data_IF_608943402118
#
_entry.id   IF_608943402118
#
_cell.length_a   1.000
_cell.length_b   1.000
_cell.length_c   1.000
_cell.angle_alpha   90.00
_cell.angle_beta   90.00
_cell.angle_gamma   90.00
#
_symmetry.space_group_name_H-M   'P 1'
#
loop_
_entity.id
_entity.type
_entity.pdbx_description
1 polymer ?
#
# COMPACT_ATOMS: atom_id res chain seq x y z
N UNK A 1 13.98 115.77 -18.06
CA UNK A 1 14.33 113.94 -17.94
C UNK A 1 13.98 113.58 -18.90
N UNK A 2 14.66 112.93 -19.94
CA UNK A 2 14.61 112.01 -20.96
C UNK A 2 14.75 111.09 -20.55
N UNK A 3 13.29 110.13 -20.41
CA UNK A 3 13.07 108.76 -20.28
C UNK A 3 13.59 108.14 -21.78
N UNK A 4 14.95 106.90 -21.64
CA UNK A 4 15.03 106.37 -22.66
C UNK A 4 14.03 105.57 -23.01
N UNK A 5 13.66 105.71 -23.91
CA UNK A 5 12.52 104.89 -24.41
C UNK A 5 13.27 103.22 -24.61
N UNK A 6 12.74 102.30 -23.72
CA UNK A 6 13.19 101.22 -23.88
C UNK A 6 13.73 100.42 -25.75
N UNK A 7 14.97 100.29 -25.95
CA UNK A 7 15.01 99.82 -27.44
C UNK A 7 14.46 98.40 -27.26
N UNK A 8 13.14 98.69 -28.03
CA UNK A 8 11.78 97.34 -28.06
C UNK A 8 12.47 96.34 -29.21
N UNK A 9 13.94 96.60 -30.05
CA UNK A 9 14.57 95.37 -30.82
C UNK A 9 15.27 94.59 -30.00
N UNK A 10 16.08 95.54 -28.75
CA UNK A 10 16.00 94.25 -28.11
C UNK A 10 15.77 93.51 -26.97
N UNK A 11 14.76 94.61 -26.90
CA UNK A 11 13.36 93.36 -25.66
C UNK A 11 13.04 92.80 -26.57
N UNK A 12 12.35 92.99 -27.65
CA UNK A 12 11.82 91.64 -28.62
C UNK A 12 12.99 90.88 -28.84
N UNK A 13 14.06 90.48 -29.19
CA UNK A 13 15.02 89.83 -29.11
C UNK A 13 15.66 88.99 -27.80
N UNK A 14 15.47 89.42 -26.90
CA UNK A 14 15.13 88.84 -25.74
C UNK A 14 14.44 88.18 -25.03
N UNK A 15 13.37 88.59 -24.97
CA UNK A 15 11.99 87.59 -25.13
C UNK A 15 11.84 86.59 -26.31
N UNK A 16 12.33 86.62 -27.47
CA UNK A 16 12.78 85.54 -28.70
C UNK A 16 13.24 84.73 -27.56
N UNK A 17 14.47 84.92 -27.74
CA UNK A 17 15.17 84.37 -26.63
C UNK A 17 14.91 83.81 -25.15
N UNK A 18 14.61 84.01 -24.77
CA UNK A 18 13.61 83.70 -23.33
C UNK A 18 12.38 82.45 -23.91
N UNK A 19 11.57 82.94 -25.07
CA UNK A 19 10.84 81.92 -25.48
C UNK A 19 10.87 80.67 -26.26
N UNK A 20 12.46 80.43 -26.76
CA UNK A 20 13.20 79.52 -27.27
C UNK A 20 13.94 78.70 -26.10
N UNK A 21 14.38 79.45 -25.01
CA UNK A 21 14.89 78.77 -23.75
C UNK A 21 13.87 77.90 -23.43
N UNK A 22 13.07 78.72 -23.09
CA UNK A 22 11.70 77.92 -22.25
C UNK A 22 11.25 76.93 -22.85
N UNK A 23 11.04 77.03 -24.15
CA UNK A 23 10.93 75.76 -25.40
C UNK A 23 11.27 74.73 -25.15
N UNK A 24 12.85 75.15 -24.98
CA UNK A 24 14.14 73.79 -25.10
C UNK A 24 14.01 73.40 -24.06
N UNK A 25 13.55 74.11 -22.31
CA UNK A 25 13.45 73.39 -21.08
C UNK A 25 12.36 72.65 -21.06
N UNK A 26 11.30 72.92 -21.52
CA UNK A 26 10.37 72.36 -21.69
C UNK A 26 10.17 70.57 -22.73
N UNK A 27 10.68 71.36 -23.56
CA UNK A 27 10.84 69.82 -24.84
C UNK A 27 12.12 69.21 -23.96
N UNK A 28 13.14 69.46 -22.91
CA UNK A 28 14.46 68.72 -22.39
C UNK A 28 12.96 68.25 -21.32
N UNK A 29 12.19 68.58 -20.51
CA UNK A 29 12.20 68.15 -19.33
C UNK A 29 10.84 67.22 -19.54
N UNK A 30 10.06 66.94 -21.18
CA UNK A 30 9.05 66.13 -21.38
C UNK A 30 10.01 65.24 -21.79
N UNK A 31 11.39 65.22 -22.55
CA UNK A 31 12.16 64.30 -22.89
C UNK A 31 13.04 63.58 -21.63
N UNK A 32 13.21 64.29 -20.63
CA UNK A 32 13.04 63.46 -19.55
C UNK A 32 12.36 63.09 -18.37
N UNK A 33 11.07 63.33 -18.79
CA UNK A 33 9.90 62.62 -18.24
C UNK A 33 9.84 61.20 -18.79
N UNK A 34 10.05 61.52 -20.29
CA UNK A 34 9.69 60.57 -21.06
C UNK A 34 10.96 59.07 -20.88
N UNK A 35 11.43 59.57 -20.82
CA UNK A 35 13.30 58.59 -20.63
C UNK A 35 12.48 58.04 -18.83
N UNK A 36 12.46 58.37 -18.36
CA UNK A 36 12.06 58.00 -16.71
C UNK A 36 10.64 57.04 -16.86
N UNK A 37 9.71 57.45 -17.83
CA UNK A 37 8.77 56.62 -17.71
C UNK A 37 9.08 55.43 -18.75
N UNK A 38 9.85 55.38 -19.45
CA UNK A 38 10.09 54.03 -20.26
C UNK A 38 11.25 53.24 -19.18
N UNK A 39 11.89 54.16 -18.20
CA UNK A 39 12.98 53.19 -17.28
C UNK A 39 12.05 52.49 -15.97
N UNK A 40 11.14 53.42 -15.89
CA UNK A 40 9.61 52.66 -14.76
C UNK A 40 9.57 51.40 -15.44
N UNK A 41 9.20 51.26 -17.14
CA UNK A 41 8.24 50.42 -17.60
C UNK A 41 9.19 49.02 -17.49
N UNK A 42 10.43 49.19 -18.03
CA UNK A 42 11.42 48.67 -18.06
C UNK A 42 11.56 47.70 -16.96
N UNK A 43 11.73 48.46 -15.81
CA UNK A 43 12.06 48.20 -14.50
C UNK A 43 11.09 47.23 -14.06
N UNK A 44 9.64 47.41 -14.14
CA UNK A 44 8.73 46.95 -14.23
C UNK A 44 8.23 45.54 -14.95
N UNK A 45 8.74 45.81 -16.22
CA UNK A 45 8.84 44.16 -16.70
C UNK A 45 9.60 43.31 -16.17
N UNK A 46 10.86 43.92 -15.92
CA UNK A 46 11.96 43.22 -15.48
C UNK A 46 11.65 42.28 -14.17
N UNK A 47 10.57 42.76 -13.25
CA UNK A 47 10.11 42.57 -11.88
C UNK A 47 9.28 41.41 -12.05
N UNK A 48 8.45 41.67 -13.19
CA UNK A 48 7.31 41.11 -13.40
C UNK A 48 7.98 39.41 -14.17
N UNK A 49 8.85 39.30 -15.13
CA UNK A 49 9.81 38.54 -15.16
C UNK A 49 10.47 37.51 -15.00
N UNK A 50 11.05 38.21 -13.49
CA UNK A 50 11.67 37.40 -12.31
C UNK A 50 10.67 36.88 -11.31
N UNK A 51 9.53 37.76 -11.06
CA UNK A 51 8.35 37.03 -10.21
C UNK A 51 7.84 35.88 -11.29
N UNK A 52 7.55 35.99 -12.68
CA UNK A 52 7.61 34.71 -13.24
C UNK A 52 7.98 33.47 -13.40
N UNK A 53 9.52 33.65 -13.67
CA UNK A 53 10.53 32.83 -13.53
C UNK A 53 11.06 32.18 -12.27
N UNK A 54 10.73 32.65 -11.18
CA UNK A 54 10.60 31.95 -9.47
C UNK A 54 9.24 31.38 -9.18
N UNK A 55 7.84 31.31 -10.03
CA UNK A 55 7.41 30.93 -9.94
C UNK A 55 7.04 29.76 -10.70
N UNK A 56 7.46 29.64 -11.95
CA UNK A 56 7.72 28.50 -12.81
C UNK A 56 8.81 27.49 -11.55
N UNK A 57 9.72 28.61 -11.54
CA UNK A 57 10.77 27.35 -10.97
C UNK A 57 10.34 26.53 -9.63
N UNK A 58 9.77 27.38 -8.76
CA UNK A 58 8.85 26.67 -7.63
C UNK A 58 7.54 25.43 -8.22
N UNK A 59 7.00 26.14 -9.32
CA UNK A 59 6.04 25.05 -9.44
C UNK A 59 6.93 23.34 -10.34
N UNK A 60 7.87 23.93 -10.90
CA UNK A 60 8.84 22.70 -11.13
C UNK A 60 9.24 22.01 -9.87
N UNK A 61 9.82 22.52 -9.13
CA UNK A 61 10.58 21.94 -7.53
C UNK A 61 9.19 21.17 -7.25
N UNK A 62 7.97 21.45 -6.46
CA UNK A 62 6.86 21.00 -6.47
C UNK A 62 6.39 19.86 -7.24
N UNK A 63 6.21 19.99 -8.40
CA UNK A 63 6.32 18.77 -9.55
C UNK A 63 7.28 17.48 -9.22
N UNK A 64 8.54 18.09 -9.25
CA UNK A 64 9.40 17.63 -9.11
C UNK A 64 9.39 16.24 -7.24
N UNK A 65 9.20 17.28 -6.60
CA UNK A 65 8.89 16.80 -5.41
C UNK A 65 7.58 15.91 -5.64
N UNK A 66 6.51 15.92 -6.02
CA UNK A 66 5.59 14.99 -6.33
C UNK A 66 5.62 13.47 -7.05
N UNK A 67 6.87 13.87 -7.90
CA UNK A 67 7.31 12.83 -8.43
C UNK A 67 8.01 11.87 -8.06
N UNK A 68 8.72 12.31 -7.50
CA UNK A 68 9.77 12.07 -5.99
C UNK A 68 9.16 11.17 -4.96
N UNK A 69 7.98 11.49 -4.55
CA UNK A 69 7.09 11.08 -3.17
C UNK A 69 5.95 10.06 -3.78
N UNK A 70 5.59 10.32 -5.72
CA UNK A 70 5.09 8.98 -5.85
C UNK A 70 5.86 7.75 -6.58
N UNK A 71 6.73 8.28 -6.49
CA UNK A 71 8.02 6.77 -6.65
C UNK A 71 8.63 6.30 -5.71
N UNK A 72 8.44 6.76 -4.76
CA UNK A 72 8.63 6.52 -3.42
C UNK A 72 7.16 5.38 -2.65
N UNK A 73 6.13 5.65 -2.97
CA UNK A 73 5.25 5.18 -2.64
C UNK A 73 4.93 3.62 -3.69
N UNK A 74 5.05 3.96 -4.74
CA UNK A 74 4.97 2.97 -5.29
C UNK A 74 6.51 1.93 -5.25
N UNK A 75 7.75 2.19 -4.76
CA UNK A 75 8.28 1.34 -4.55
C UNK A 75 8.06 0.57 -2.51
N UNK A 76 7.52 1.64 -1.55
CA UNK A 76 7.21 1.08 -0.74
C UNK A 76 6.08 -0.30 -0.69
N UNK A 77 4.71 0.19 -1.89
CA UNK A 77 3.91 -0.57 -2.25
C UNK A 77 4.25 -1.70 -2.85
N UNK A 78 5.51 -1.91 -3.79
CA UNK A 78 5.66 -3.05 -4.73
C UNK A 78 6.85 -3.98 -3.30
N UNK A 79 7.42 -3.64 -2.71
CA UNK A 79 8.00 -3.72 -1.16
C UNK A 79 6.97 -4.86 -0.47
N UNK A 80 6.28 -4.00 -0.04
CA UNK A 80 4.73 -4.66 0.61
C UNK A 80 3.58 -5.42 -0.10
N UNK A 81 3.95 -5.57 -0.91
CA UNK A 81 3.13 -6.51 -2.32
C UNK A 81 4.38 -7.64 -2.36
N UNK A 82 5.31 -7.81 -1.90
CA UNK A 82 6.69 -9.04 -2.15
C UNK A 82 6.49 -9.04 -1.13
N UNK A 83 6.35 -8.41 0.03
CA UNK A 83 6.76 -8.86 1.32
C UNK A 83 5.46 -10.09 2.09
N UNK A 84 4.42 -9.56 1.58
CA UNK A 84 3.07 -10.42 1.61
C UNK A 84 3.03 -11.71 0.62
N UNK A 85 3.95 -11.51 -0.68
CA UNK A 85 3.50 -12.58 -0.96
C UNK A 85 4.22 -13.75 -1.03
N UNK A 86 5.84 -12.94 -0.54
CA UNK A 86 6.64 -14.04 0.47
C UNK A 86 5.90 -14.46 1.71
N UNK A 87 5.26 -14.30 2.36
CA UNK A 87 5.33 -14.14 4.07
C UNK A 87 3.96 -15.64 3.36
N UNK A 88 2.95 -15.63 2.52
CA UNK A 88 2.07 -16.72 2.07
C UNK A 88 2.52 -17.58 1.16
N UNK A 89 3.81 -17.61 0.98
CA UNK A 89 4.39 -18.60 -0.33
C UNK A 89 5.49 -19.21 0.30
N UNK A 90 6.09 -18.74 1.21
CA UNK A 90 7.02 -19.30 2.04
C UNK A 90 6.81 -20.66 3.10
N UNK A 91 7.18 -21.52 3.10
CA UNK A 91 7.19 -22.49 4.42
C UNK A 91 6.46 -22.51 5.47
N UNK A 92 5.75 -23.08 6.31
CA UNK A 92 4.69 -22.61 7.88
C UNK A 92 6.05 -23.22 8.78
N UNK A 93 5.57 -22.44 9.71
CA UNK A 93 5.97 -23.14 10.95
C UNK A 93 5.04 -24.10 11.27
N UNK A 94 5.30 -25.12 12.34
CA UNK A 94 4.26 -25.41 13.11
C UNK A 94 2.96 -25.00 13.93
N UNK A 95 2.75 -23.98 14.49
CA UNK A 95 1.96 -23.30 15.07
C UNK A 95 1.14 -22.46 13.48
N UNK A 96 1.82 -21.67 12.75
CA UNK A 96 1.23 -21.12 11.60
C UNK A 96 0.67 -22.38 10.56
N UNK A 97 1.46 -24.09 10.38
CA UNK A 97 0.87 -24.67 9.99
C UNK A 97 -0.59 -25.16 10.15
N UNK A 98 -0.63 -25.57 12.44
CA UNK A 98 -1.75 -26.27 12.45
C UNK A 98 -2.67 -24.90 12.16
N UNK A 99 -2.98 -23.82 12.78
CA UNK A 99 -3.59 -22.92 12.63
C UNK A 99 -4.25 -22.32 10.79
N UNK A 100 -3.14 -22.75 10.33
CA UNK A 100 -3.77 -22.79 8.71
C UNK A 100 -4.97 -23.76 8.28
N UNK A 101 -4.04 -25.41 8.58
CA UNK A 101 -4.97 -26.33 8.77
C UNK A 101 -6.32 -26.34 9.26
N UNK A 102 -6.39 -25.71 10.56
CA UNK A 102 -7.93 -25.19 10.87
C UNK A 102 -8.65 -24.21 10.53
N UNK A 103 -7.86 -23.42 10.14
CA UNK A 103 -8.83 -22.43 9.39
C UNK A 103 -9.21 -22.78 8.17
N UNK A 104 -8.47 -23.37 7.14
CA UNK A 104 -8.39 -23.53 5.38
C UNK A 104 -8.80 -24.38 5.20
N UNK A 105 -8.99 -25.62 5.96
CA UNK A 105 -9.06 -26.99 5.95
C UNK A 105 -10.46 -27.78 6.30
N UNK A 106 -10.73 -27.20 7.81
CA UNK A 106 -11.57 -27.96 8.53
C UNK A 106 -12.97 -27.20 9.09
N UNK A 107 -12.39 -25.97 8.86
CA UNK A 107 -13.46 -25.28 9.16
C UNK A 107 -14.63 -24.62 8.30
N UNK A 108 -14.51 -24.77 7.42
CA UNK A 108 -15.51 -24.87 6.16
C UNK A 108 -16.31 -25.83 6.13
N UNK A 109 -16.00 -27.33 6.84
CA UNK A 109 -16.72 -28.36 6.41
C UNK A 109 -18.39 -28.42 6.85
N UNK A 110 -19.16 -28.88 5.18
CA UNK A 110 -20.08 -28.63 5.48
C UNK A 110 -20.55 -30.32 4.95
N UNK A 111 -22.27 -30.41 5.86
CA UNK A 111 -22.68 -31.70 5.52
C UNK A 111 -23.91 -31.74 4.47
N UNK A 112 -23.64 -32.74 3.80
CA UNK A 112 -25.54 -33.04 3.24
C UNK A 112 -26.48 -33.09 3.95
N UNK A 113 -27.42 -32.45 3.84
CA UNK A 113 -28.58 -32.00 4.65
C UNK A 113 -29.62 -32.76 4.59
N UNK A 114 -30.03 -32.70 2.59
CA UNK A 114 -30.35 -33.77 1.99
C UNK A 114 -30.12 -35.01 2.10
N UNK A 115 -31.19 -35.81 2.79
CA UNK A 115 -30.99 -37.27 3.15
C UNK A 115 -31.50 -38.22 1.74
N UNK A 116 -31.71 -37.54 0.97
CA UNK A 116 -32.30 -38.26 -0.33
C UNK A 116 -30.33 -38.21 -1.40
N UNK A 117 -29.61 -37.19 -1.18
CA UNK A 117 -28.94 -37.15 -1.67
C UNK A 117 -26.90 -37.81 -0.97
N UNK A 118 -27.65 -38.38 -0.18
CA UNK A 118 -26.59 -38.64 1.01
C UNK A 118 -26.73 -40.40 0.59
N UNK A 119 -25.41 -40.80 1.08
CA UNK A 119 -25.52 -42.12 1.30
C UNK A 119 -26.40 -43.25 2.45
N UNK A 120 -26.65 -43.65 2.27
CA UNK A 120 -28.41 -44.64 3.05
C UNK A 120 -26.73 -45.74 3.73
N UNK A 121 -27.10 -45.65 4.44
CA UNK A 121 -26.10 -47.11 5.44
C UNK A 121 -27.10 -47.74 6.56
N UNK A 122 -27.30 -48.99 6.93
CA UNK A 122 -27.91 -49.43 8.15
C UNK A 122 -26.67 -48.89 9.70
N UNK A 123 -27.03 -48.23 10.59
CA UNK A 123 -26.15 -47.75 11.33
C UNK A 123 -26.04 -48.93 12.45
N UNK A 124 -26.92 -49.89 12.20
CA UNK A 124 -26.94 -51.13 12.72
C UNK A 124 -26.17 -52.05 12.29
N UNK A 125 -25.58 -51.83 11.21
CA UNK A 125 -24.36 -52.84 10.37
C UNK A 125 -23.17 -52.90 11.29
N UNK A 126 -23.00 -53.31 12.60
CA UNK A 126 -22.17 -53.79 13.29
C UNK A 126 -21.93 -54.80 13.54
N UNK A 127 -22.44 -56.25 13.39
CA UNK A 127 -22.87 -57.37 13.41
C UNK A 127 -21.19 -57.70 12.79
N UNK A 128 -20.43 -58.70 14.48
CA UNK A 128 -18.85 -58.97 13.96
C UNK A 128 -18.36 -57.61 13.75
N UNK A 129 -18.63 -56.82 14.22
CA UNK A 129 -16.94 -55.81 14.50
C UNK A 129 -16.92 -55.74 15.84
N UNK A 130 -15.49 -55.39 16.16
CA UNK A 130 -15.25 -55.36 17.35
C UNK A 130 -15.40 -54.28 17.90
N UNK A 131 -16.28 -54.02 19.40
CA UNK A 131 -16.66 -53.09 19.73
C UNK A 131 -16.29 -52.79 21.17
N UNK A 132 -15.81 -51.60 21.94
CA UNK A 132 -15.56 -51.35 23.70
C UNK A 132 -16.70 -51.83 24.20
N UNK A 133 -16.99 -52.70 25.30
CA UNK A 133 -18.29 -53.02 26.09
C UNK A 133 -18.36 -51.83 26.93
N UNK A 134 -17.26 -51.13 27.28
CA UNK A 134 -17.66 -49.71 27.96
C UNK A 134 -16.55 -49.08 27.16
N UNK A 135 -17.16 -47.10 27.18
CA UNK A 135 -16.02 -46.40 27.00
C UNK A 135 -15.75 -46.47 28.42
N UNK A 136 -14.38 -45.80 28.65
CA UNK A 136 -14.21 -45.08 30.27
C UNK A 136 -13.62 -43.65 29.89
N UNK A 137 -13.27 -42.69 30.71
CA UNK A 137 -12.55 -41.39 30.30
C UNK A 137 -11.46 -42.01 31.00
N UNK A 138 -10.68 -41.13 29.77
CA UNK A 138 -9.07 -41.35 29.92
C UNK A 138 -8.85 -39.99 30.71
N UNK A 139 -8.99 -40.19 32.36
CA UNK A 139 -8.69 -39.46 33.20
C UNK A 139 -7.42 -38.30 33.08
N UNK A 140 -6.03 -38.65 32.64
CA UNK A 140 -4.78 -38.26 32.89
C UNK A 140 -4.43 -37.79 31.61
N UNK A 141 -5.67 -38.16 30.31
CA UNK A 141 -5.01 -36.98 29.11
C UNK A 141 -5.07 -35.84 28.92
N UNK A 142 -5.38 -35.18 28.98
CA UNK A 142 -5.65 -33.81 28.99
C UNK A 142 -3.97 -33.51 29.59
N UNK A 143 -3.50 -33.82 30.63
CA UNK A 143 -2.50 -33.68 31.46
C UNK A 143 -1.37 -33.75 30.77
N UNK A 144 -1.26 -35.26 30.43
CA UNK A 144 -0.29 -35.91 29.54
C UNK A 144 -0.19 -35.46 28.03
N UNK A 145 -1.20 -34.48 27.30
CA UNK A 145 -1.23 -34.31 26.37
C UNK A 145 -0.34 -32.31 26.54
N UNK A 146 -0.58 -32.22 27.42
CA UNK A 146 -0.07 -30.67 27.80
C UNK A 146 0.78 -30.62 28.12
N UNK A 147 1.54 -31.71 28.86
CA UNK A 147 3.32 -31.79 28.74
C UNK A 147 3.48 -32.34 27.41
N UNK A 148 2.90 -32.92 26.77
CA UNK A 148 3.86 -33.50 25.40
C UNK A 148 4.20 -31.92 24.59
N UNK A 149 2.85 -30.94 24.63
CA UNK A 149 2.82 -30.08 23.79
C UNK A 149 3.67 -28.76 24.43
N UNK A 150 4.28 -28.85 25.67
CA UNK A 150 5.40 -28.25 26.35
C UNK A 150 6.46 -28.12 25.70
N UNK A 151 6.54 -29.78 25.47
CA UNK A 151 7.88 -29.91 25.55
C UNK A 151 7.81 -29.38 23.77
N UNK A 152 7.42 -29.89 22.88
CA UNK A 152 7.10 -29.74 21.49
C UNK A 152 7.41 -28.61 21.15
N UNK A 153 6.67 -27.35 21.85
CA UNK A 153 6.53 -25.87 21.61
C UNK A 153 7.51 -25.18 21.90
N UNK A 154 8.24 -25.96 23.38
CA UNK A 154 9.44 -25.58 23.76
C UNK A 154 10.94 -25.47 23.06
N UNK A 155 10.91 -26.49 20.92
CA UNK A 155 11.82 -26.91 21.18
C UNK A 155 11.99 -26.14 19.70
N UNK A 156 12.97 -25.78 19.32
CA UNK A 156 13.35 -25.27 17.73
C UNK A 156 12.30 -25.62 16.74
N UNK A 157 11.84 -26.79 16.58
CA UNK A 157 11.15 -27.99 15.47
C UNK A 157 10.00 -26.80 15.66
N UNK A 158 8.98 -26.51 16.44
CA UNK A 158 7.81 -25.56 16.31
C UNK A 158 8.58 -24.16 16.03
N UNK A 159 9.58 -23.81 15.20
CA UNK A 159 9.98 -22.25 15.24
C UNK A 159 10.64 -22.14 13.48
N UNK A 160 11.08 -23.65 13.77
CA UNK A 160 11.25 -23.59 12.30
C UNK A 160 10.74 -23.95 10.96
N UNK A 161 10.58 -23.80 10.30
CA UNK A 161 9.50 -23.40 8.98
C UNK A 161 9.80 -24.59 7.75
N UNK A 162 9.31 -25.95 8.16
CA UNK A 162 9.10 -27.03 7.78
C UNK A 162 7.93 -27.41 7.13
N UNK A 163 6.74 -26.93 7.02
CA UNK A 163 5.09 -27.51 6.34
C UNK A 163 4.88 -26.33 5.27
N UNK A 164 4.12 -26.93 4.35
CA UNK A 164 3.25 -26.42 3.07
C UNK A 164 2.85 -25.27 3.62
N UNK A 165 3.00 -23.50 2.79
CA UNK A 165 2.71 -22.83 2.63
C UNK A 165 1.52 -22.25 2.62
N UNK A 166 0.58 -21.43 3.47
CA UNK A 166 -0.14 -20.61 3.58
C UNK A 166 -1.01 -20.74 2.23
N UNK A 167 -0.74 -20.07 1.19
CA UNK A 167 -0.96 -19.85 0.07
C UNK A 167 -1.58 -21.52 -0.61
N UNK A 168 -0.22 -22.57 -0.29
CA UNK A 168 -0.93 -23.92 -0.61
C UNK A 168 -1.81 -24.23 0.11
N UNK A 169 -2.03 -24.50 1.31
CA UNK A 169 -3.16 -24.53 2.00
C UNK A 169 -4.56 -24.01 1.61
N UNK A 170 -4.33 -22.86 1.43
CA UNK A 170 -5.73 -22.08 1.26
C UNK A 170 -6.23 -22.64 0.30
N UNK A 171 -5.77 -22.75 -1.27
CA UNK A 171 -5.74 -23.43 -2.30
C UNK A 171 -6.10 -24.95 -1.91
N UNK A 172 -5.84 -25.70 -1.46
CA UNK A 172 -6.43 -26.90 -0.97
C UNK A 172 -7.51 -27.18 -0.47
N UNK A 173 -7.50 -26.62 0.59
CA UNK A 173 -9.00 -26.30 1.29
C UNK A 173 -9.70 -25.84 0.53
N UNK A 174 -9.91 -24.35 -0.48
CA UNK A 174 -11.28 -24.39 -1.28
C UNK A 174 -11.38 -25.84 -2.55
N UNK A 175 -10.57 -26.93 -2.58
CA UNK A 175 -10.78 -27.91 -3.26
C UNK A 175 -11.55 -28.90 -3.03
N UNK A 176 -10.73 -29.07 -1.34
CA UNK A 176 -11.57 -29.92 -0.38
C UNK A 176 -13.03 -29.51 0.15
N UNK A 177 -13.38 -27.93 0.39
CA UNK A 177 -14.82 -27.29 0.68
C UNK A 177 -15.67 -27.29 -0.24
N UNK A 178 -15.13 -27.82 -1.56
CA UNK A 178 -16.02 -27.17 -2.75
C UNK A 178 -17.27 -28.76 -2.38
N UNK A 179 -17.02 -29.74 -1.89
CA UNK A 179 -17.77 -30.85 -1.95
C UNK A 179 -18.51 -30.94 -0.22
N UNK A 180 -19.70 -31.23 -1.04
CA UNK A 180 -20.76 -31.91 0.62
C UNK A 180 -20.53 -33.21 0.85
N UNK A 181 -20.03 -33.08 2.12
CA UNK A 181 -20.07 -34.32 2.41
C UNK A 181 -21.21 -35.31 2.70
N UNK A 182 -21.40 -36.42 1.87
CA UNK A 182 -22.87 -36.99 1.68
C UNK A 182 -22.27 -38.61 1.59
N UNK A 183 -21.10 -38.71 1.67
CA UNK A 183 -21.09 -40.70 1.35
C UNK A 183 -19.91 -40.62 2.84
N UNK A 184 -19.50 -41.72 2.94
CA UNK A 184 -18.22 -42.57 3.77
C UNK A 184 -17.20 -42.34 2.85
N UNK A 185 -16.83 -42.12 1.62
CA UNK A 185 -16.01 -42.08 0.71
C UNK A 185 -15.29 -40.30 0.69
N UNK A 186 -16.55 -38.96 0.64
CA UNK A 186 -15.79 -37.97 0.99
C UNK A 186 -15.69 -38.24 2.29
N UNK A 187 -16.10 -38.45 3.45
CA UNK A 187 -15.39 -38.59 4.25
C UNK A 187 -13.80 -38.75 4.91
N UNK A 188 -14.05 -40.38 4.17
CA UNK A 188 -12.77 -40.46 4.36
C UNK A 188 -11.35 -39.35 3.69
N UNK A 189 -11.91 -39.12 1.96
CA UNK A 189 -10.82 -38.49 1.61
C UNK A 189 -10.85 -36.93 2.52
N UNK A 190 -12.04 -36.48 2.81
CA UNK A 190 -11.52 -35.05 3.46
C UNK A 190 -10.55 -35.45 5.08
N UNK A 191 -10.83 -36.42 5.54
CA UNK A 191 -9.90 -36.51 6.70
C UNK A 191 -8.75 -37.26 6.07
N UNK A 192 -8.42 -37.84 5.32
CA UNK A 192 -6.91 -37.85 4.59
C UNK A 192 -6.53 -36.75 4.39
N UNK A 193 -7.00 -35.90 4.01
CA UNK A 193 -6.45 -34.75 3.03
C UNK A 193 -5.99 -33.23 4.31
N UNK A 194 -7.14 -33.58 5.45
CA UNK A 194 -6.85 -32.58 6.45
C UNK A 194 -6.52 -32.92 8.23
N UNK A 195 -6.40 -34.59 7.95
CA UNK A 195 -5.65 -35.08 9.11
C UNK A 195 -4.89 -35.75 8.90
N UNK A 196 -4.40 -37.02 8.23
CA UNK A 196 -3.57 -37.84 7.80
C UNK A 196 -2.60 -36.96 7.28
N UNK A 197 -2.62 -36.42 5.90
CA UNK A 197 -1.52 -36.28 5.37
C UNK A 197 -0.64 -34.96 5.97
N UNK A 198 -1.53 -34.06 7.11
CA UNK A 198 -0.56 -33.22 7.48
C UNK A 198 -0.49 -34.08 8.50
N UNK A 199 -0.72 -34.51 9.65
CA UNK A 199 -0.31 -35.52 10.27
C UNK A 199 1.33 -36.57 10.35
N UNK A 200 0.98 -36.79 8.80
CA UNK A 200 2.09 -37.83 8.14
C UNK A 200 3.51 -37.11 8.03
N UNK A 201 2.87 -35.68 7.67
CA UNK A 201 4.03 -34.39 7.33
C UNK A 201 4.86 -34.15 8.56
N UNK A 202 3.91 -34.23 9.70
CA UNK A 202 4.63 -33.79 11.13
C UNK A 202 5.29 -34.50 11.74
N UNK A 203 5.12 -36.06 11.70
CA UNK A 203 5.49 -37.29 12.52
C UNK A 203 6.79 -37.43 10.96
N UNK A 204 7.16 -37.03 10.09
CA UNK A 204 8.39 -37.29 8.83
C UNK A 204 8.90 -36.34 9.13
N UNK A 205 9.06 -35.01 9.35
CA UNK A 205 9.83 -34.43 10.02
C UNK A 205 10.38 -34.23 11.77
N UNK A 206 9.53 -34.83 12.47
CA UNK A 206 10.24 -34.79 13.68
C UNK A 206 11.12 -35.95 13.72
N UNK A 207 11.33 -36.99 12.93
CA UNK A 207 11.65 -38.29 12.72
C UNK A 207 13.17 -37.88 12.01
N UNK A 208 13.23 -36.71 11.24
CA UNK A 208 13.90 -36.53 10.30
C UNK A 208 15.84 -35.67 11.17
#
# INVERSE_FOLDING_TARGET
>A
MAEQSPDYKKLFLEEQRRREEEQRRREAAEQAQKEEQCRREEEQRRREAAEQAQKEEQRRREEEQRRREEEQRRREAVEQAQDRAEEKTRKTTLPEFLDACHTHLHSGLTVQTDATLSTRGDPANATNKLRPENLVLWEDFPAQQAAIWDVLMASDFALERHFTSLHTLEESGEAILRKMMSSELDLYLFQRSTVDDPVTSIIERLYD
#
